data_IF_747846172108
#
_entry.id   IF_747846172108
#
_cell.length_a   1.000
_cell.length_b   1.000
_cell.length_c   1.000
_cell.angle_alpha   90.00
_cell.angle_beta   90.00
_cell.angle_gamma   90.00
#
_symmetry.space_group_name_H-M   'P 1'
#
loop_
_entity.id
_entity.type
_entity.pdbx_description
1 polymer ?
#
# COMPACT_ATOMS: atom_id res chain seq x y z
N UNK A 1 -70.83 31.24 -15.36
CA UNK A 1 -69.81 31.22 -16.20
C UNK A 1 -68.36 31.26 -15.25
N UNK A 2 -68.24 29.71 -15.63
CA UNK A 2 -66.67 29.74 -14.39
C UNK A 2 -65.30 29.78 -15.28
N UNK A 3 -64.55 30.25 -14.78
CA UNK A 3 -63.27 30.61 -15.60
C UNK A 3 -62.09 30.63 -14.32
N UNK A 4 -61.60 29.50 -13.67
CA UNK A 4 -60.29 28.99 -14.09
C UNK A 4 -59.36 29.86 -13.26
N UNK A 5 -59.06 29.79 -11.84
CA UNK A 5 -57.57 30.22 -11.57
C UNK A 5 -56.93 29.22 -11.98
N UNK A 6 -55.82 30.59 -12.42
CA UNK A 6 -54.41 29.73 -13.06
C UNK A 6 -53.59 29.63 -11.74
N UNK A 7 -52.98 28.90 -11.11
CA UNK A 7 -51.95 28.26 -10.09
C UNK A 7 -50.68 27.66 -10.85
N UNK A 8 -49.30 28.73 -11.22
CA UNK A 8 -48.70 28.07 -11.60
C UNK A 8 -47.69 27.74 -11.06
N UNK A 9 -47.82 26.78 -10.71
CA UNK A 9 -46.96 25.76 -10.18
C UNK A 9 -45.36 26.03 -10.09
N UNK A 10 -44.62 26.71 -8.74
CA UNK A 10 -43.03 26.58 -8.68
C UNK A 10 -42.76 25.41 -8.56
N UNK A 11 -42.05 25.01 -9.45
CA UNK A 11 -40.96 23.77 -9.60
C UNK A 11 -40.29 23.86 -9.08
N UNK A 12 -39.51 23.58 -7.80
CA UNK A 12 -38.50 23.08 -6.92
C UNK A 12 -37.68 22.55 -7.11
N UNK A 13 -36.86 22.51 -7.84
CA UNK A 13 -35.85 21.38 -8.62
C UNK A 13 -34.79 21.56 -7.28
N UNK A 14 -35.36 20.80 -6.73
CA UNK A 14 -34.10 20.24 -5.80
C UNK A 14 -32.84 19.58 -6.29
N UNK A 15 -31.86 20.04 -6.45
CA UNK A 15 -30.32 19.96 -6.64
C UNK A 15 -30.30 18.89 -5.44
N UNK A 16 -30.54 17.70 -5.40
CA UNK A 16 -29.76 16.87 -4.74
C UNK A 16 -28.38 16.45 -4.94
N UNK A 17 -27.42 17.63 -4.86
CA UNK A 17 -26.17 17.11 -4.87
C UNK A 17 -25.47 16.27 -3.44
N UNK A 18 -25.96 15.32 -4.09
CA UNK A 18 -25.60 13.91 -2.96
C UNK A 18 -23.79 14.06 -3.08
N UNK A 19 -23.03 14.13 -2.84
CA UNK A 19 -21.85 14.21 -2.82
C UNK A 19 -21.73 12.78 -1.90
N UNK A 20 -21.50 11.95 -2.71
CA UNK A 20 -21.29 10.73 -2.00
C UNK A 20 -19.91 10.28 -1.95
N UNK A 21 -19.18 11.35 -0.93
CA UNK A 21 -17.56 10.80 -1.09
C UNK A 21 -18.00 9.52 -0.30
N UNK A 22 -17.50 8.50 -1.12
CA UNK A 22 -17.28 7.06 -0.32
C UNK A 22 -16.23 7.04 0.84
N UNK A 23 -16.38 6.98 2.10
CA UNK A 23 -15.91 7.26 3.12
C UNK A 23 -14.34 6.59 3.00
N UNK A 24 -13.51 7.32 3.35
CA UNK A 24 -12.03 7.09 3.35
C UNK A 24 -12.18 6.22 4.34
N UNK A 25 -10.74 5.34 4.57
CA UNK A 25 -9.99 3.68 5.10
C UNK A 25 -8.57 3.95 5.47
N UNK A 26 -8.47 3.97 6.82
CA UNK A 26 -7.89 4.15 7.42
C UNK A 26 -6.90 2.56 7.58
N UNK A 27 -5.60 2.22 7.03
CA UNK A 27 -5.03 1.05 6.47
C UNK A 27 -3.75 1.04 7.28
N UNK A 28 -3.63 0.03 8.37
CA UNK A 28 -3.01 -0.25 9.07
C UNK A 28 -1.95 -1.63 8.28
N UNK A 29 -0.66 -1.36 8.04
CA UNK A 29 0.39 -2.30 7.63
C UNK A 29 1.37 -2.50 8.37
N UNK A 30 2.04 -3.61 9.31
CA UNK A 30 3.18 -3.52 9.92
C UNK A 30 4.03 -4.78 9.57
N UNK A 31 4.89 -4.45 9.85
CA UNK A 31 5.97 -6.33 9.89
C UNK A 31 7.47 -6.43 10.87
N UNK A 32 7.32 -7.56 10.24
CA UNK A 32 9.33 -7.75 10.82
C UNK A 32 9.80 -8.59 9.69
N UNK A 33 11.03 -7.25 9.59
CA UNK A 33 11.89 -8.32 8.44
C UNK A 33 13.20 -9.35 9.08
N UNK A 34 13.49 -10.19 8.63
CA UNK A 34 14.29 -11.13 9.51
C UNK A 34 15.43 -11.85 7.88
N UNK A 35 16.41 -11.71 8.81
CA UNK A 35 17.55 -12.24 7.08
C UNK A 35 18.23 -13.11 7.24
N UNK A 36 18.18 -14.28 6.84
CA UNK A 36 19.58 -15.04 7.65
C UNK A 36 19.92 -15.55 5.65
N UNK A 37 21.91 -14.86 5.81
CA UNK A 37 22.26 -15.10 4.92
C UNK A 37 22.15 -14.37 3.49
N UNK A 38 21.27 -15.02 2.14
CA UNK A 38 20.49 -14.88 0.98
C UNK A 38 19.41 -14.51 1.58
N UNK A 39 18.54 -15.24 2.08
CA UNK A 39 17.10 -15.38 2.70
C UNK A 39 16.46 -14.11 2.97
N UNK A 40 15.47 -13.58 2.75
CA UNK A 40 14.88 -12.53 3.78
C UNK A 40 13.44 -12.87 3.64
N UNK A 41 13.20 -12.61 4.95
CA UNK A 41 11.66 -13.11 5.37
C UNK A 41 11.10 -12.08 5.75
N UNK A 42 9.64 -11.35 5.29
CA UNK A 42 8.93 -10.91 5.67
C UNK A 42 7.44 -11.47 6.04
N UNK A 43 7.35 -10.57 8.26
CA UNK A 43 6.16 -11.19 8.07
C UNK A 43 5.61 -10.31 8.64
N UNK A 44 4.25 -9.99 8.02
CA UNK A 44 3.50 -8.36 8.21
C UNK A 44 1.93 -9.07 8.88
N UNK A 45 1.29 -8.12 9.08
CA UNK A 45 0.10 -7.83 9.85
C UNK A 45 -0.52 -6.39 9.03
N UNK A 46 -1.80 -6.51 8.72
CA UNK A 46 -2.93 -5.65 8.09
C UNK A 46 -3.74 -5.56 8.50
N UNK A 47 -4.90 -4.23 8.15
CA UNK A 47 -6.12 -3.91 8.30
C UNK A 47 -6.87 -4.48 7.06
N UNK A 48 -6.59 -4.91 6.05
CA UNK A 48 -6.64 -5.23 4.89
C UNK A 48 -7.03 -6.20 4.47
N UNK A 49 -8.32 -6.79 4.00
CA UNK A 49 -9.48 -7.47 3.62
C UNK A 49 -8.70 -8.48 3.03
N UNK A 50 -9.22 -9.84 2.98
CA UNK A 50 -8.85 -11.25 2.39
C UNK A 50 -8.25 -11.12 1.57
N UNK A 51 -7.45 -11.49 0.72
CA UNK A 51 -7.08 -11.85 -0.86
C UNK A 51 -6.32 -10.68 -1.49
N UNK A 52 -6.00 -9.23 -0.59
CA UNK A 52 -5.54 -8.79 -0.61
C UNK A 52 -3.84 -8.82 -1.20
N UNK A 53 -3.44 -8.16 -1.71
CA UNK A 53 -1.97 -8.60 -2.79
C UNK A 53 -1.07 -7.48 -1.75
N UNK A 54 -0.15 -7.70 -1.69
CA UNK A 54 1.41 -7.19 -0.65
C UNK A 54 2.21 -7.48 -1.50
N UNK A 55 2.71 -6.48 -2.41
CA UNK A 55 3.90 -6.53 -3.61
C UNK A 55 5.47 -6.22 -2.46
N UNK A 56 6.54 -7.25 -2.44
CA UNK A 56 7.19 -7.13 -1.79
C UNK A 56 8.69 -6.92 -2.69
N UNK A 57 9.44 -6.05 -2.52
CA UNK A 57 10.20 -5.82 -3.66
C UNK A 57 11.89 -5.13 -2.91
N UNK A 58 12.96 -5.94 -3.58
CA UNK A 58 14.24 -5.59 -2.78
C UNK A 58 14.88 -4.53 -3.98
N UNK A 59 15.55 -3.83 -3.63
CA UNK A 59 16.10 -2.73 -4.30
C UNK A 59 17.27 -2.46 -4.21
N UNK A 60 18.26 -2.18 -5.06
CA UNK A 60 19.58 -1.47 -5.17
C UNK A 60 19.47 -0.30 -4.25
N UNK A 61 19.93 0.76 -3.41
CA UNK A 61 19.88 2.00 -3.03
C UNK A 61 19.80 3.09 -3.93
N UNK A 62 21.23 3.28 -4.88
CA UNK A 62 21.75 4.17 -5.52
C UNK A 62 20.78 4.04 -6.67
N UNK A 63 20.33 3.18 -7.29
CA UNK A 63 19.81 3.02 -8.82
C UNK A 63 18.53 3.08 -8.60
N UNK A 64 18.02 2.71 -7.14
CA UNK A 64 16.06 2.26 -7.42
C UNK A 64 15.84 1.53 -8.20
N UNK A 65 17.26 0.40 -8.58
CA UNK A 65 16.50 -0.66 -9.53
C UNK A 65 15.96 -1.71 -8.66
N UNK A 66 14.33 -2.19 -9.13
CA UNK A 66 14.32 -3.63 -8.45
C UNK A 66 15.13 -4.85 -8.92
N UNK A 67 15.56 -5.42 -7.88
CA UNK A 67 16.29 -6.58 -8.09
C UNK A 67 15.41 -7.94 -8.21
N UNK A 68 14.83 -7.93 -7.15
CA UNK A 68 13.75 -8.85 -6.52
C UNK A 68 12.26 -8.55 -6.37
N UNK A 69 11.01 -8.70 -6.48
CA UNK A 69 10.00 -8.77 -6.46
C UNK A 69 8.90 -9.86 -6.18
N UNK A 70 7.98 -9.83 -5.19
CA UNK A 70 7.46 -10.89 -5.16
C UNK A 70 5.93 -10.63 -4.73
N UNK A 71 4.84 -11.37 -4.56
CA UNK A 71 3.34 -10.85 -4.26
C UNK A 71 2.73 -12.07 -3.34
N UNK A 72 2.10 -11.16 -2.30
CA UNK A 72 1.85 -12.80 -1.39
C UNK A 72 0.01 -11.71 -1.35
N UNK A 73 -0.53 -12.74 -0.70
CA UNK A 73 -2.16 -12.40 0.09
C UNK A 73 -1.87 -12.47 0.86
N UNK A 74 -2.69 -11.16 1.37
CA UNK A 74 -3.29 -11.16 2.69
C UNK A 74 -4.09 -12.27 3.46
N UNK A 75 -4.13 -13.07 4.69
CA UNK A 75 -4.75 -13.95 4.75
C UNK A 75 -6.56 -13.39 5.59
N UNK A 76 -7.11 -14.76 5.99
CA UNK A 76 -8.50 -14.49 6.93
C UNK A 76 -8.27 -13.36 8.15
N UNK A 77 -6.97 -13.32 8.79
CA UNK A 77 -6.66 -13.12 9.77
C UNK A 77 -6.11 -11.60 10.03
N UNK A 78 -5.47 -11.11 8.54
CA UNK A 78 -4.85 -10.14 8.12
C UNK A 78 -3.70 -10.05 8.34
N UNK A 79 -3.04 -11.43 8.40
CA UNK A 79 -1.71 -11.36 7.98
C UNK A 79 -0.66 -11.92 6.38
N UNK A 80 -0.12 -11.81 6.58
CA UNK A 80 1.31 -12.44 4.95
C UNK A 80 2.53 -12.58 5.61
N UNK A 81 3.09 -13.54 4.55
CA UNK A 81 4.58 -14.03 4.58
C UNK A 81 4.92 -14.22 3.18
N UNK A 82 6.53 -12.99 3.24
CA UNK A 82 6.88 -13.16 2.06
C UNK A 82 8.14 -13.55 2.00
N UNK A 83 8.90 -14.34 1.22
CA UNK A 83 10.16 -14.43 1.04
C UNK A 83 10.40 -13.87 -0.03
N UNK A 84 12.27 -13.29 -0.03
CA UNK A 84 12.87 -13.13 -1.02
C UNK A 84 14.69 -13.62 -1.15
N UNK A 85 14.97 -14.07 -2.10
CA UNK A 85 16.17 -14.15 -2.17
C UNK A 85 16.80 -13.29 -2.70
N UNK A 86 17.98 -12.53 -2.23
CA UNK A 86 18.92 -11.47 -2.66
C UNK A 86 20.07 -12.44 -3.34
N UNK A 87 20.70 -11.56 -4.59
CA UNK A 87 22.01 -12.46 -5.36
C UNK A 87 23.12 -11.80 -4.91
N UNK A 88 23.31 -10.70 -4.50
CA UNK A 88 24.25 -9.69 -3.44
C UNK A 88 24.28 -9.81 -2.40
N UNK A 89 25.24 -10.37 -1.44
CA UNK A 89 24.97 -9.85 0.25
C UNK A 89 25.90 -8.87 0.63
N UNK A 90 26.77 -8.35 -0.10
CA UNK A 90 27.96 -7.65 0.11
C UNK A 90 27.78 -5.96 -0.28
N UNK A 91 26.42 -5.27 -0.05
CA UNK A 91 25.74 -4.19 -0.14
C UNK A 91 24.38 -3.88 0.22
N UNK A 92 24.30 -3.03 0.81
CA UNK A 92 22.77 -2.64 1.05
C UNK A 92 21.83 -2.64 0.53
N UNK A 93 20.52 -2.92 0.52
CA UNK A 93 19.49 -2.74 0.39
C UNK A 93 18.18 -2.02 0.74
N UNK A 94 17.39 -1.69 -0.05
CA UNK A 94 15.99 -1.27 0.15
C UNK A 94 15.06 -2.27 -0.52
N UNK A 95 14.03 -2.34 1.04
CA UNK A 95 13.08 -3.39 1.14
C UNK A 95 11.69 -2.39 0.97
N UNK A 96 11.10 -2.83 0.16
CA UNK A 96 9.35 -2.49 0.01
C UNK A 96 8.74 -3.45 0.24
N UNK A 97 7.69 -2.83 0.83
CA UNK A 97 5.85 -3.64 1.57
C UNK A 97 5.23 -2.64 1.24
N UNK A 98 4.11 -3.20 0.18
CA UNK A 98 3.43 -2.35 -0.58
C UNK A 98 2.10 -2.22 -0.95
N UNK A 99 1.15 -2.16 -0.57
CA UNK A 99 -0.38 -2.27 -0.87
C UNK A 99 -0.43 -1.31 -1.70
N UNK A 100 -0.91 -1.49 -3.32
CA UNK A 100 -1.02 -1.24 -4.31
C UNK A 100 -2.47 -1.01 -4.92
N UNK A 101 -3.54 -0.13 -4.65
CA UNK A 101 -4.95 -0.28 -4.66
C UNK A 101 -5.07 -0.28 -6.44
N UNK A 102 -4.24 0.35 -7.69
CA UNK A 102 -4.67 -0.37 -8.78
C UNK A 102 -4.34 -2.12 -9.11
N UNK A 103 -3.19 -2.84 -9.06
CA UNK A 103 -3.09 -3.91 -8.75
C UNK A 103 -4.18 -4.83 -7.72
N UNK A 104 -4.91 -4.51 -7.40
CA UNK A 104 -5.92 -5.25 -6.70
C UNK A 104 -6.99 -5.98 -8.02
N UNK A 105 -7.62 -7.29 -7.17
CA UNK A 105 -8.88 -6.90 -7.62
C UNK A 105 -10.22 -6.43 -7.80
N UNK A 106 -10.54 -6.41 -8.47
CA UNK A 106 -12.04 -5.29 -8.58
C UNK A 106 -12.61 -4.99 -7.29
N UNK A 107 -13.39 -6.12 -6.54
CA UNK A 107 -14.03 -5.88 -5.15
C UNK A 107 -13.01 -5.44 -4.53
N UNK A 108 -11.63 -5.33 -4.55
CA UNK A 108 -11.01 -4.38 -3.40
C UNK A 108 -10.86 -3.19 -4.51
N UNK A 109 -10.65 -3.35 -5.29
CA UNK A 109 -10.58 -1.46 -6.14
C UNK A 109 -11.78 -0.85 -5.44
N UNK A 110 -13.04 -1.63 -5.36
CA UNK A 110 -14.45 -1.24 -5.22
C UNK A 110 -14.13 -0.28 -3.79
N UNK A 111 -12.96 -1.02 -2.78
CA UNK A 111 -13.42 -0.56 -1.19
C UNK A 111 -12.33 0.86 -0.71
N UNK A 112 -11.31 0.63 -1.82
CA UNK A 112 -9.68 1.58 -1.34
C UNK A 112 -9.60 2.27 -2.51
N UNK A 113 -10.76 2.33 -3.52
CA UNK A 113 -10.58 2.97 -4.87
C UNK A 113 -9.65 2.54 -6.17
N UNK A 114 -9.83 2.58 -7.12
CA UNK A 114 -8.88 2.49 -8.11
C UNK A 114 -7.87 2.94 -7.67
N UNK A 115 -7.52 4.14 -7.73
CA UNK A 115 -5.87 4.51 -7.50
C UNK A 115 -5.99 4.97 -6.45
N UNK A 116 -6.25 4.36 -5.08
CA UNK A 116 -6.56 4.28 -3.84
C UNK A 116 -6.94 5.64 -3.24
N UNK A 117 -8.27 6.54 -3.65
CA UNK A 117 -8.64 7.65 -3.24
C UNK A 117 -9.23 7.35 -2.29
N UNK A 118 -10.02 6.28 -2.23
CA UNK A 118 -10.65 6.26 -0.49
C UNK A 118 -9.56 5.71 0.56
N UNK A 119 -7.90 5.76 0.76
CA UNK A 119 -7.49 5.10 1.57
C UNK A 119 -7.37 6.75 2.57
N UNK A 120 -7.34 6.68 3.77
CA UNK A 120 -6.92 8.01 4.56
C UNK A 120 -5.43 8.27 4.78
N UNK A 121 -5.06 9.50 4.47
CA UNK A 121 -4.14 9.94 4.02
C UNK A 121 -3.56 9.98 5.55
N UNK A 122 -3.82 9.98 6.84
CA UNK A 122 -3.61 9.23 7.86
C UNK A 122 -3.34 8.20 8.12
N UNK A 123 -3.28 7.36 7.48
CA UNK A 123 -2.84 5.67 7.99
C UNK A 123 -0.97 6.11 7.49
N UNK A 124 -0.47 4.96 8.02
CA UNK A 124 0.71 4.61 8.17
C UNK A 124 1.57 4.35 7.04
N UNK A 125 2.31 5.12 6.71
CA UNK A 125 3.29 4.71 5.28
C UNK A 125 2.59 5.10 4.27
N UNK A 126 1.79 6.11 3.92
CA UNK A 126 0.24 6.24 3.39
C UNK A 126 1.67 7.78 2.57
N UNK A 127 2.00 7.10 1.09
CA UNK A 127 2.65 7.83 -0.14
C UNK A 127 1.64 7.93 -1.14
N UNK A 128 2.14 9.22 -2.32
CA UNK A 128 1.65 9.43 -3.30
C UNK A 128 2.58 9.14 -4.81
N UNK A 129 2.72 8.52 -6.05
CA UNK A 129 3.29 7.89 -6.57
C UNK A 129 2.93 8.52 -7.86
N UNK A 130 3.11 9.12 -8.47
CA UNK A 130 3.23 10.01 -9.88
C UNK A 130 3.28 8.76 -10.76
N UNK A 131 2.92 8.49 -12.44
CA UNK A 131 2.85 7.56 -13.25
C UNK A 131 2.73 8.54 -14.67
N UNK A 132 3.13 9.28 -15.33
CA UNK A 132 2.64 10.36 -16.23
C UNK A 132 1.66 11.19 -15.67
N UNK A 133 1.03 11.45 -15.79
CA UNK A 133 -0.40 12.04 -15.91
C UNK A 133 -1.11 11.29 -14.75
N UNK A 134 -1.02 9.97 -13.80
CA UNK A 134 -1.69 9.70 -12.85
C UNK A 134 -0.76 9.61 -11.45
N UNK A 135 -2.03 10.24 -10.57
CA UNK A 135 -1.52 9.86 -9.31
C UNK A 135 -2.26 8.46 -8.33
N UNK A 136 -1.29 8.38 -7.80
CA UNK A 136 -1.80 6.64 -7.12
C UNK A 136 -1.49 7.00 -5.77
N UNK A 137 -2.76 7.08 -4.71
CA UNK A 137 -2.57 6.57 -3.36
C UNK A 137 -2.03 4.88 -3.18
N UNK A 138 -0.87 4.89 -2.55
CA UNK A 138 -0.41 3.52 -1.73
C UNK A 138 -0.25 3.68 0.01
N UNK A 139 -0.43 2.59 0.09
CA UNK A 139 0.73 2.28 1.41
C UNK A 139 1.85 1.81 1.39
N UNK A 140 3.19 2.09 1.53
CA UNK A 140 4.52 1.97 1.64
C UNK A 140 5.34 1.81 3.23
N UNK A 141 5.58 0.74 3.02
CA UNK A 141 6.77 0.14 4.28
C UNK A 141 7.75 0.04 3.72
N UNK A 142 8.94 -0.11 4.30
CA UNK A 142 10.19 0.25 4.19
C UNK A 142 11.19 -0.32 5.32
N UNK A 143 12.54 -1.22 4.88
CA UNK A 143 13.41 -1.74 5.86
C UNK A 143 14.69 -1.50 5.13
N UNK A 144 16.03 -1.34 5.35
CA UNK A 144 17.06 -1.41 4.66
C UNK A 144 17.69 -2.69 4.78
N UNK A 145 18.07 -3.65 4.23
CA UNK A 145 18.84 -5.07 4.49
C UNK A 145 20.06 -4.48 4.45
N UNK A 146 20.41 -4.77 5.35
CA UNK A 146 22.05 -4.47 5.75
C UNK A 146 22.96 -5.43 4.57
N UNK A 147 24.06 -5.07 4.22
CA UNK A 147 25.16 -6.18 4.04
C UNK A 147 25.48 -7.36 4.76
N UNK A 148 25.80 -8.16 4.84
CA UNK A 148 26.54 -9.79 5.73
C UNK A 148 28.59 -9.42 5.34
N UNK A 149 28.96 -8.36 6.13
CA UNK A 149 30.12 -8.87 6.51
C UNK A 149 30.43 -9.97 7.41
N UNK A 150 31.66 -10.00 7.43
CA UNK A 150 32.49 -11.26 8.10
C UNK A 150 31.75 -11.27 9.61
N UNK A 151 30.65 -12.13 9.70
CA UNK A 151 30.74 -12.56 11.26
C UNK A 151 29.06 -12.31 11.57
N UNK A 152 28.42 -11.41 10.62
CA UNK A 152 26.75 -10.84 10.78
C UNK A 152 26.04 -12.48 10.02
N UNK A 153 25.69 -12.90 10.93
CA UNK A 153 24.59 -14.02 10.32
C UNK A 153 22.85 -13.43 9.91
N UNK A 154 22.66 -12.17 9.61
CA UNK A 154 21.68 -11.30 9.39
C UNK A 154 20.96 -10.62 10.02
N UNK A 155 19.86 -10.23 10.22
CA UNK A 155 19.24 -8.81 10.76
C UNK A 155 17.57 -9.81 11.23
N UNK A 156 17.11 -8.73 12.24
CA UNK A 156 16.19 -9.00 12.75
C UNK A 156 15.74 -7.30 12.88
N UNK A 157 14.87 -6.78 12.17
CA UNK A 157 14.24 -5.65 12.24
C UNK A 157 12.57 -5.39 11.77
N UNK A 158 12.22 -3.89 12.21
CA UNK A 158 10.39 -3.92 11.90
C UNK A 158 10.51 -3.07 10.61
N UNK A 159 9.51 -3.27 9.98
CA UNK A 159 9.51 -2.39 9.06
C UNK A 159 9.14 -0.92 9.35
N UNK A 160 9.44 0.36 8.55
CA UNK A 160 9.02 2.11 8.75
C UNK A 160 8.48 2.31 7.61
N UNK A 161 7.88 3.24 7.86
CA UNK A 161 7.29 4.73 6.78
C UNK A 161 8.49 5.24 5.98
N UNK A 162 9.70 5.49 6.67
CA UNK A 162 10.81 6.32 5.64
C UNK A 162 11.70 5.03 6.34
N UNK A 163 13.32 4.88 5.15
CA UNK A 163 14.16 4.10 4.96
C UNK A 163 15.22 4.09 5.90
N UNK A 164 15.13 3.30 6.96
CA UNK A 164 16.39 3.74 7.87
C UNK A 164 17.73 3.71 7.70
N UNK A 165 18.12 4.76 8.47
CA UNK A 165 19.72 4.87 7.95
C UNK A 165 20.74 3.67 8.22
N UNK A 166 21.87 3.97 7.86
CA UNK A 166 22.77 2.85 8.10
C UNK A 166 23.73 3.04 9.36
N UNK A 167 23.65 1.99 10.24
CA UNK A 167 24.14 2.60 11.49
C UNK A 167 25.51 1.83 11.33
#
# INVERSE_FOLDING_TARGET
MRKLIMICCISFIAILNGCSSTPEKEIELDGSVKTVGKNIIVYGTSSLEKDALITVQLKEIDSRKVMEETQVKVDDDGNFEAKLTRENTEMDHELNVLYEPNKQPDQLKEIYGENGEFIADTSGGYSTLKKGNEEYNVIKMLDRILEIGNGTAGQRTMLTTELPEAY
#
